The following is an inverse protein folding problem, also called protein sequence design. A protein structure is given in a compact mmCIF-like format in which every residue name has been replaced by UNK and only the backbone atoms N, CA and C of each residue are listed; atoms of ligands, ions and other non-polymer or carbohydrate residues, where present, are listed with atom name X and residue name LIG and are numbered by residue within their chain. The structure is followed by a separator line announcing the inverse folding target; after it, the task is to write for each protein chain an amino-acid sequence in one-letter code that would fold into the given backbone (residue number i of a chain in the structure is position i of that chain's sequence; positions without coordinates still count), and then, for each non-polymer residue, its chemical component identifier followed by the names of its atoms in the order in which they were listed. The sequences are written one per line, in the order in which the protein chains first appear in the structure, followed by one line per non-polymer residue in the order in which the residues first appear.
data_IF_114204825255
#
_entry.id   IF_114204825255
#
_cell.length_a   1.000
_cell.length_b   1.000
_cell.length_c   1.000
_cell.angle_alpha   90.00
_cell.angle_beta   90.00
_cell.angle_gamma   90.00
#
_symmetry.space_group_name_H-M   'P 1'
#
loop_
_entity.id
_entity.type
_entity.pdbx_description
1 polymer ?
#
# COMPACT_ATOMS: atom_id res chain seq x y z
N UNK A 1 -7.84 -11.08 19.80
CA UNK A 1 -7.31 -10.33 20.59
C UNK A 1 -6.95 -8.60 20.66
N UNK A 2 -6.44 -8.18 19.93
CA UNK A 2 -6.74 -6.29 19.57
C UNK A 2 -7.92 -6.25 19.74
N UNK A 3 -8.87 -6.74 18.69
CA UNK A 3 -10.07 -6.26 18.68
C UNK A 3 -11.38 -6.01 20.05
N UNK A 4 -11.02 -7.29 20.95
CA UNK A 4 -11.94 -7.70 22.07
C UNK A 4 -11.04 -6.56 23.23
N UNK A 5 -9.81 -5.97 23.07
CA UNK A 5 -9.16 -4.79 23.80
C UNK A 5 -9.70 -3.74 23.43
N UNK A 6 -9.88 -3.08 22.37
CA UNK A 6 -10.80 -2.27 21.73
C UNK A 6 -11.78 -1.81 22.51
N UNK A 7 -12.63 -2.84 22.14
CA UNK A 7 -14.16 -3.24 22.24
C UNK A 7 -13.79 -3.44 24.31
N UNK A 8 -13.59 -3.50 24.86
CA UNK A 8 -13.30 -3.34 26.74
C UNK A 8 -12.66 -1.63 26.80
N UNK A 9 -11.96 -1.47 25.97
CA UNK A 9 -11.38 0.11 26.10
C UNK A 9 -12.77 0.81 25.93
N UNK A 10 -13.16 0.92 24.89
CA UNK A 10 -14.61 1.40 24.24
C UNK A 10 -15.53 1.80 25.54
N UNK A 11 -15.90 0.29 26.15
CA UNK A 11 -17.10 0.08 27.26
C UNK A 11 -16.66 0.65 28.22
N UNK A 12 -15.06 0.62 28.54
CA UNK A 12 -14.32 1.56 29.77
C UNK A 12 -14.96 3.10 29.89
N UNK A 13 -14.58 3.42 28.69
CA UNK A 13 -14.28 5.47 27.98
C UNK A 13 -16.00 5.76 28.33
N UNK A 14 -16.79 4.77 27.93
CA UNK A 14 -18.51 4.85 27.67
C UNK A 14 -18.87 5.03 29.75
N UNK A 15 -18.85 4.03 29.91
CA UNK A 15 -18.88 4.01 31.51
C UNK A 15 -18.63 4.99 32.19
N UNK A 16 -17.60 5.76 31.41
CA UNK A 16 -16.45 7.11 32.21
C UNK A 16 -17.83 7.97 31.91
N UNK A 17 -18.32 8.17 30.77
CA UNK A 17 -18.95 9.33 30.21
C UNK A 17 -20.12 9.17 30.88
N UNK A 18 -20.90 8.11 30.98
CA UNK A 18 -22.15 7.92 31.84
C UNK A 18 -21.92 8.09 32.92
N UNK A 19 -20.64 7.86 33.77
CA UNK A 19 -21.12 7.43 35.25
C UNK A 19 -19.90 8.62 35.53
N UNK A 20 -19.33 8.50 37.25
CA UNK A 20 -18.48 9.35 37.24
C UNK A 20 -17.20 8.65 37.55
N UNK A 21 -16.58 9.85 36.94
CA UNK A 21 -14.57 9.23 37.30
C UNK A 21 -14.53 8.92 38.30
N UNK A 22 -13.78 7.18 38.49
CA UNK A 22 -13.08 7.10 39.55
C UNK A 22 -11.49 6.77 39.31
N UNK A 23 -10.82 6.94 40.53
CA UNK A 23 -9.18 6.22 40.30
C UNK A 23 -8.82 5.01 39.96
N UNK A 24 -9.78 4.00 40.08
CA UNK A 24 -9.88 2.73 39.71
C UNK A 24 -10.17 2.94 38.31
N UNK A 25 -11.02 3.26 37.70
CA UNK A 25 -11.36 3.26 35.99
C UNK A 25 -10.14 4.40 35.39
N UNK A 26 -9.37 5.28 35.94
CA UNK A 26 -8.31 5.79 35.28
C UNK A 26 -7.22 4.98 35.18
N UNK A 27 -6.95 3.85 36.24
CA UNK A 27 -5.61 3.38 36.24
C UNK A 27 -6.02 2.02 35.46
N UNK A 28 -6.82 1.26 35.17
CA UNK A 28 -7.97 0.44 34.39
C UNK A 28 -7.74 0.79 32.78
N UNK A 29 -7.73 2.55 32.53
CA UNK A 29 -7.43 3.03 31.64
C UNK A 29 -5.99 2.93 30.78
N UNK A 30 -5.39 3.20 32.07
CA UNK A 30 -3.84 3.25 31.78
C UNK A 30 -3.45 1.27 30.95
N UNK A 31 -4.04 0.68 31.24
CA UNK A 31 -3.91 -0.29 31.39
C UNK A 31 -4.11 -0.96 29.13
N UNK A 32 -4.89 -0.06 28.95
CA UNK A 32 -4.74 -0.13 27.36
C UNK A 32 -3.87 0.22 26.62
N UNK A 33 -3.00 1.27 27.31
CA UNK A 33 -1.83 2.08 26.34
C UNK A 33 -1.16 1.34 25.70
N UNK A 34 -0.93 -0.41 25.90
CA UNK A 34 0.13 -0.78 24.54
C UNK A 34 -0.96 -1.07 23.53
N UNK A 35 -2.27 -1.24 23.10
CA UNK A 35 -3.51 -1.53 22.29
C UNK A 35 -3.31 -0.48 21.05
N UNK A 36 -2.59 0.53 21.37
CA UNK A 36 -2.43 1.83 20.52
C UNK A 36 -0.79 2.57 19.92
N UNK A 37 -0.99 2.33 18.37
CA UNK A 37 0.40 2.89 18.16
C UNK A 37 0.89 3.84 18.31
N UNK A 38 2.54 3.88 18.60
CA UNK A 38 3.37 5.10 18.42
C UNK A 38 2.32 6.03 18.40
N UNK A 39 1.85 6.74 17.41
CA UNK A 39 1.28 8.48 16.92
C UNK A 39 0.07 8.34 17.92
N UNK A 40 -1.08 6.90 18.08
CA UNK A 40 -1.81 7.07 18.84
C UNK A 40 -1.55 7.14 20.41
N UNK A 41 -0.65 6.55 20.93
CA UNK A 41 -0.11 6.63 21.82
C UNK A 41 0.35 7.37 22.56
N UNK A 42 0.79 8.69 21.99
CA UNK A 42 0.88 9.76 22.61
C UNK A 42 -0.03 10.79 22.81
N UNK A 43 -1.04 10.63 21.76
CA UNK A 43 -2.41 11.04 22.30
C UNK A 43 -3.31 10.60 23.44
N UNK A 44 -3.22 9.24 23.44
CA UNK A 44 -3.78 8.61 24.31
C UNK A 44 -3.31 8.78 25.89
N UNK A 45 -1.83 8.74 25.76
CA UNK A 45 -1.30 9.57 27.07
C UNK A 45 -1.71 10.83 27.46
N UNK A 46 -1.64 11.92 26.96
CA UNK A 46 -1.94 13.47 27.00
C UNK A 46 -3.15 13.05 26.95
N UNK A 47 -4.41 12.53 26.74
CA UNK A 47 -5.46 12.43 27.41
C UNK A 47 -6.05 11.79 28.54
N UNK A 48 -5.47 10.82 28.94
CA UNK A 48 -5.31 10.11 30.01
C UNK A 48 -4.84 11.20 31.24
N UNK A 49 -3.72 11.64 30.74
CA UNK A 49 -2.99 12.71 32.39
C UNK A 49 -3.63 13.21 32.60
N UNK A 50 -4.21 14.26 31.84
CA UNK A 50 -4.84 15.67 31.71
C UNK A 50 -6.82 15.32 32.25
N UNK A 51 -6.90 13.87 31.79
CA UNK A 51 -8.19 13.42 32.45
C UNK A 51 -8.75 13.64 33.86
N UNK A 52 -7.96 13.62 34.53
CA UNK A 52 -8.05 13.52 36.16
C UNK A 52 -7.81 14.69 36.68
N UNK A 53 -7.45 15.79 35.94
CA UNK A 53 -7.25 17.26 35.84
C UNK A 53 -8.30 18.16 35.96
N UNK A 54 -8.85 17.68 35.61
CA UNK A 54 -9.74 18.46 34.20
C UNK A 54 -10.83 18.84 35.45
N UNK A 55 -10.87 20.28 35.46
CA UNK A 55 -11.69 21.12 36.05
C UNK A 55 -13.32 20.87 35.91
N UNK A 56 -13.54 21.52 34.55
CA UNK A 56 -15.02 21.79 34.25
C UNK A 56 -15.29 20.43 33.22
N UNK A 57 -16.83 19.82 33.55
CA UNK A 57 -17.13 18.81 32.94
C UNK A 57 -16.87 18.93 31.96
N UNK A 58 -17.03 19.94 31.51
CA UNK A 58 -17.03 19.90 29.58
C UNK A 58 -15.15 18.96 28.91
N UNK A 59 -14.26 19.46 30.18
CA UNK A 59 -12.79 20.18 29.28
C UNK A 59 -13.32 17.99 29.78
N UNK A 60 -13.58 17.68 30.66
CA UNK A 60 -13.66 16.10 31.07
C UNK A 60 -14.09 15.14 29.86
N UNK A 61 -15.10 15.55 29.43
CA UNK A 61 -15.74 15.29 28.50
C UNK A 61 -15.37 15.23 26.97
N UNK A 62 -14.66 15.97 26.88
CA UNK A 62 -13.78 16.12 25.69
C UNK A 62 -12.76 15.04 25.78
N UNK A 63 -12.11 15.16 26.84
CA UNK A 63 -11.13 13.93 26.74
C UNK A 63 -11.71 12.77 26.87
N UNK A 64 -12.75 12.16 26.73
CA UNK A 64 -13.41 11.25 26.87
C UNK A 64 -13.78 10.80 25.39
N UNK A 65 -14.28 11.54 24.77
CA UNK A 65 -14.54 11.42 23.28
C UNK A 65 -13.19 11.27 22.62
N UNK A 66 -12.22 12.33 22.64
CA UNK A 66 -11.15 12.11 22.00
C UNK A 66 -10.22 10.49 22.36
N UNK A 67 -10.69 10.10 23.67
CA UNK A 67 -9.92 8.86 24.26
C UNK A 67 -11.18 7.67 22.68
N UNK A 68 -12.33 8.03 22.51
CA UNK A 68 -13.01 6.86 22.09
C UNK A 68 -13.05 6.91 20.55
N UNK A 69 -12.33 8.91 20.00
CA UNK A 69 -12.08 8.62 18.63
C UNK A 69 -10.13 8.13 18.27
N UNK A 70 -9.24 7.90 18.91
CA UNK A 70 -8.36 7.21 19.09
C UNK A 70 -8.43 5.66 18.99
N UNK A 71 -9.71 5.06 19.67
CA UNK A 71 -10.09 3.84 19.63
C UNK A 71 -10.91 3.47 18.11
N UNK A 72 -11.21 4.36 17.65
CA UNK A 72 -12.06 4.48 16.28
C UNK A 72 -10.42 4.57 15.09
N UNK A 73 -9.48 5.31 15.61
CA UNK A 73 -8.60 5.94 14.70
C UNK A 73 -7.83 4.08 14.77
N UNK A 74 -7.39 3.74 16.30
CA UNK A 74 -6.81 2.59 15.52
C UNK A 74 -7.95 1.42 14.70
N UNK A 75 -8.90 1.18 15.21
CA UNK A 75 -9.71 0.56 14.14
C UNK A 75 -9.64 0.73 12.69
N UNK A 76 -10.08 1.70 12.54
CA UNK A 76 -9.73 2.32 11.22
C UNK A 76 -8.36 2.02 10.53
N UNK A 77 -7.26 1.97 11.77
CA UNK A 77 -5.94 1.91 10.93
C UNK A 77 -5.64 -0.11 11.14
N UNK A 78 -5.88 -0.59 11.78
CA UNK A 78 -6.42 -2.27 11.90
C UNK A 78 -6.89 -2.40 10.92
N UNK A 79 -8.07 -1.86 10.65
CA UNK A 79 -8.67 -2.18 9.11
C UNK A 79 -7.78 -1.97 7.94
N UNK A 80 -7.39 -1.00 7.90
CA UNK A 80 -6.14 -0.70 6.43
C UNK A 80 -5.11 -1.61 6.40
N UNK A 81 -4.57 -2.06 7.78
CA UNK A 81 -3.52 -2.95 7.68
C UNK A 81 -4.04 -4.23 7.17
N UNK A 82 -5.43 -5.10 7.60
CA UNK A 82 -5.63 -6.53 7.80
C UNK A 82 -6.34 -6.39 5.59
N UNK A 83 -6.85 -4.92 5.53
CA UNK A 83 -7.02 -5.35 4.12
C UNK A 83 -5.84 -5.36 3.34
N UNK A 84 -4.79 -5.05 3.53
CA UNK A 84 -3.30 -4.91 3.00
C UNK A 84 -3.09 -6.10 2.91
N UNK A 85 -3.41 -7.17 3.80
CA UNK A 85 -2.91 -8.53 3.53
C UNK A 85 -3.75 -9.76 3.16
N UNK A 86 -5.27 -9.44 3.06
CA UNK A 86 -6.10 -10.30 2.62
C UNK A 86 -6.81 -10.51 1.36
N UNK A 87 -6.45 -8.98 0.82
CA UNK A 87 -7.02 -8.73 -0.39
C UNK A 87 -6.02 -8.12 -1.66
N UNK A 88 -4.56 -7.98 -0.92
CA UNK A 88 -3.76 -7.51 -2.15
C UNK A 88 -3.13 -8.36 -2.09
N UNK A 89 -2.42 -8.94 -3.27
CA UNK A 89 -1.45 -10.01 -3.44
C UNK A 89 -0.08 -9.43 -3.43
N UNK A 90 0.43 -9.53 -2.50
CA UNK A 90 1.67 -9.42 -2.07
C UNK A 90 3.17 -10.26 -2.37
N UNK A 91 3.95 -9.59 -2.93
CA UNK A 91 5.35 -10.58 -2.80
C UNK A 91 6.92 -9.79 -1.84
N UNK A 92 8.01 -10.81 -2.16
CA UNK A 92 8.45 -10.79 -0.90
C UNK A 92 9.96 -11.61 -1.93
N UNK A 93 11.06 -10.62 -1.95
CA UNK A 93 12.39 -10.78 -2.76
C UNK A 93 13.34 -11.28 -2.23
N UNK A 94 14.01 -12.29 -2.60
CA UNK A 94 15.43 -12.83 -2.03
C UNK A 94 16.60 -11.46 -2.53
N UNK A 95 17.38 -11.40 -1.94
CA UNK A 95 18.61 -10.31 -1.99
C UNK A 95 19.10 -10.07 -3.60
N UNK A 96 18.91 -11.58 -4.33
CA UNK A 96 19.63 -11.51 -5.99
C UNK A 96 18.58 -10.75 -6.55
N UNK A 97 17.05 -11.24 -6.89
CA UNK A 97 15.87 -11.18 -7.31
C UNK A 97 15.98 -9.48 -6.75
N UNK A 98 15.36 -8.91 -5.39
CA UNK A 98 15.68 -7.46 -5.19
C UNK A 98 16.96 -6.54 -5.43
N UNK A 99 18.23 -7.70 -5.94
CA UNK A 99 19.12 -6.41 -6.19
C UNK A 99 18.75 -6.37 -8.33
N UNK A 100 18.28 -7.40 -9.29
CA UNK A 100 18.13 -7.56 -9.96
C UNK A 100 17.15 -6.87 -10.32
N UNK A 101 15.73 -7.10 -9.44
CA UNK A 101 15.06 -6.31 -10.47
C UNK A 101 15.10 -4.18 -9.56
N UNK A 102 15.82 -3.96 -8.69
CA UNK A 102 16.57 -2.51 -8.90
C UNK A 102 17.18 -2.40 -10.19
N UNK A 103 18.40 -3.12 -10.90
CA UNK A 103 18.64 -2.87 -11.81
C UNK A 103 18.16 -2.58 -13.05
N UNK A 104 16.94 -3.12 -13.56
CA UNK A 104 15.69 -3.37 -14.10
C UNK A 104 15.18 -1.85 -14.00
N UNK A 105 15.03 -1.57 -13.15
CA UNK A 105 13.79 -0.41 -12.48
C UNK A 105 15.28 0.93 -13.08
N UNK A 106 16.76 0.88 -12.72
CA UNK A 106 17.69 1.68 -13.24
C UNK A 106 17.94 1.64 -14.72
N UNK A 107 17.48 0.42 -15.11
CA UNK A 107 17.55 0.41 -17.19
C UNK A 107 16.24 1.36 -17.70
N UNK A 108 15.42 1.07 -17.35
CA UNK A 108 13.89 1.27 -17.21
C UNK A 108 13.95 3.03 -17.71
N UNK A 109 14.59 3.50 -16.05
CA UNK A 109 14.63 4.82 -16.24
C UNK A 109 15.63 5.66 -17.34
N UNK A 110 16.75 4.76 -17.80
CA UNK A 110 17.73 5.25 -18.46
C UNK A 110 17.09 5.00 -19.88
N UNK A 111 15.76 4.38 -20.15
CA UNK A 111 15.11 3.93 -21.26
C UNK A 111 14.23 4.90 -21.76
N UNK A 112 13.29 5.41 -20.78
CA UNK A 112 12.14 6.43 -20.55
C UNK A 112 12.89 7.59 -20.81
N UNK A 113 14.21 7.87 -20.40
CA UNK A 113 14.02 9.24 -20.71
C UNK A 113 14.96 9.45 -22.00
N UNK A 114 15.55 8.28 -22.24
CA UNK A 114 16.19 8.74 -23.88
C UNK A 114 15.27 8.47 -25.06
N UNK A 115 14.29 7.61 -24.69
CA UNK A 115 13.28 7.59 -25.80
C UNK A 115 12.44 8.59 -26.40
N UNK A 116 12.98 9.24 -27.49
CA UNK A 116 12.43 10.70 -27.98
C UNK A 116 10.80 10.76 -28.60
N UNK A 117 10.22 9.93 -28.77
CA UNK A 117 9.09 9.45 -29.14
C UNK A 117 7.79 9.34 -27.85
N UNK A 118 8.24 9.44 -26.78
CA UNK A 118 7.60 9.83 -25.71
C UNK A 118 7.44 11.44 -25.43
N UNK A 119 5.92 11.45 -25.14
CA UNK A 119 6.27 12.99 -24.51
C UNK A 119 6.17 13.35 -23.22
N UNK A 120 6.14 14.23 -22.53
CA UNK A 120 6.82 14.91 -21.70
C UNK A 120 5.65 14.37 -20.25
N UNK A 121 4.76 13.64 -20.53
CA UNK A 121 3.74 13.96 -19.66
C UNK A 121 3.53 12.09 -19.19
N UNK A 122 3.94 11.15 -20.34
CA UNK A 122 3.88 9.84 -20.29
C UNK A 122 5.14 9.28 -19.74
N UNK A 123 6.67 10.13 -20.33
CA UNK A 123 7.63 9.88 -19.29
C UNK A 123 7.15 9.85 -18.05
N UNK A 124 7.07 11.45 -17.56
CA UNK A 124 6.59 11.61 -16.43
C UNK A 124 5.45 10.39 -15.68
N UNK A 125 4.71 9.76 -16.52
CA UNK A 125 3.84 8.63 -15.66
C UNK A 125 4.62 7.49 -15.62
N UNK A 126 5.52 7.07 -16.12
CA UNK A 126 6.24 6.20 -16.24
C UNK A 126 7.48 6.15 -15.50
N UNK A 127 8.13 7.63 -15.61
CA UNK A 127 8.68 7.27 -14.08
C UNK A 127 8.44 7.42 -12.54
N UNK A 128 7.02 7.40 -12.43
CA UNK A 128 6.16 7.82 -11.12
C UNK A 128 6.01 6.25 -10.92
N UNK A 129 6.08 5.52 -11.73
CA UNK A 129 5.39 3.82 -11.75
C UNK A 129 6.74 3.29 -11.51
N UNK A 130 7.78 3.55 -12.33
CA UNK A 130 9.19 3.10 -11.83
C UNK A 130 9.56 3.18 -10.20
N UNK A 131 9.35 4.60 -9.76
CA UNK A 131 9.75 4.98 -8.41
C UNK A 131 9.19 4.51 -7.42
N UNK A 132 7.62 4.13 -7.66
CA UNK A 132 6.58 3.55 -7.07
C UNK A 132 7.23 1.77 -6.44
N UNK A 133 7.37 1.47 -8.18
CA UNK A 133 8.03 -0.06 -8.25
C UNK A 133 9.09 -0.47 -7.01
N UNK A 134 10.25 0.35 -7.16
CA UNK A 134 10.88 0.71 -6.43
C UNK A 134 10.69 1.00 -4.92
N UNK A 135 10.49 1.54 -4.28
CA UNK A 135 9.55 1.62 -3.12
C UNK A 135 8.94 0.44 -2.42
N UNK A 136 8.51 -0.01 -3.55
CA UNK A 136 7.98 -2.08 -2.69
C UNK A 136 8.50 -2.70 -2.96
N UNK A 137 9.80 -2.88 -3.47
CA UNK A 137 10.72 -3.33 -3.80
C UNK A 137 11.99 -3.22 -2.27
N UNK A 138 12.17 -1.90 -2.08
CA UNK A 138 12.56 -1.44 -0.99
C UNK A 138 12.11 -2.01 0.24
N UNK A 139 11.00 -2.28 0.60
CA UNK A 139 10.21 -2.55 1.75
C UNK A 139 10.08 -3.86 2.07
N UNK A 140 10.70 -4.48 1.38
CA UNK A 140 10.76 -6.36 1.67
C UNK A 140 9.44 -6.96 1.71
N UNK A 141 8.16 -6.24 2.17
CA UNK A 141 7.08 -7.05 1.30
C UNK A 141 6.30 -6.02 0.70
N UNK A 142 6.30 -6.35 -0.50
CA UNK A 142 5.49 -5.09 -1.61
C UNK A 142 4.51 -5.55 -2.12
N UNK A 143 3.61 -4.87 -2.78
CA UNK A 143 2.41 -5.20 -3.31
C UNK A 143 2.32 -5.01 -4.89
N UNK A 144 2.22 -6.44 -5.71
CA UNK A 144 2.11 -6.86 -6.77
C UNK A 144 1.37 -6.17 -7.55
N UNK A 145 0.09 -5.23 -7.02
CA UNK A 145 -0.76 -4.72 -8.08
C UNK A 145 0.25 -3.15 -8.30
N UNK A 146 1.14 -2.93 -7.80
CA UNK A 146 1.66 -1.34 -7.98
C UNK A 146 2.40 -2.01 -9.33
N UNK A 147 2.99 -3.14 -9.43
CA UNK A 147 3.76 -3.94 -10.56
C UNK A 147 3.09 -3.76 -11.53
N UNK A 148 2.03 -4.48 -11.72
CA UNK A 148 0.98 -4.86 -12.84
C UNK A 148 0.75 -3.41 -13.11
N UNK A 149 -0.08 -2.26 -12.65
CA UNK A 149 0.25 -0.72 -12.96
C UNK A 149 1.09 -0.24 -13.66
N UNK A 150 2.10 -0.72 -13.31
CA UNK A 150 2.97 -0.43 -14.23
C UNK A 150 3.26 -0.61 -15.27
N UNK A 151 2.58 -1.89 -15.36
CA UNK A 151 2.90 -3.02 -16.67
C UNK A 151 1.43 -2.27 -17.95
N UNK A 152 0.28 -1.87 -17.19
CA UNK A 152 -0.48 -0.99 -17.82
C UNK A 152 -0.06 0.06 -18.24
N UNK A 153 0.79 0.78 -17.71
CA UNK A 153 1.20 1.93 -18.39
C UNK A 153 1.87 1.36 -19.50
N UNK A 154 2.76 0.70 -19.30
CA UNK A 154 3.81 1.09 -20.45
C UNK A 154 3.12 0.44 -21.44
N UNK A 155 2.24 -0.20 -21.44
CA UNK A 155 1.48 -0.61 -22.58
C UNK A 155 0.64 -0.22 -23.26
N UNK A 156 0.00 0.88 -22.39
CA UNK A 156 -0.47 2.31 -23.01
C UNK A 156 0.36 2.78 -24.00
N UNK A 157 1.77 3.17 -23.63
CA UNK A 157 2.72 3.93 -24.30
C UNK A 157 3.21 2.85 -25.47
N UNK A 158 3.10 1.54 -25.17
CA UNK A 158 3.68 0.87 -26.44
C UNK A 158 2.57 0.94 -27.56
N UNK A 159 1.24 1.14 -27.26
CA UNK A 159 -0.12 0.91 -27.89
C UNK A 159 -0.01 2.81 -28.83
N UNK A 160 0.70 3.54 -28.02
CA UNK A 160 0.58 5.24 -28.82
C UNK A 160 2.22 5.12 -29.61
N UNK A 161 2.73 4.48 -29.16
CA UNK A 161 4.41 4.95 -29.51
C UNK A 161 4.82 3.98 -30.70
N UNK A 162 3.95 2.49 -30.39
CA UNK A 162 4.81 1.57 -31.31
C UNK A 162 6.22 0.73 -30.59
N UNK A 163 7.24 0.27 -31.86
CA UNK A 163 8.44 -0.18 -31.53
C UNK A 163 9.28 0.58 -30.62
N UNK A 164 9.26 1.89 -30.46
CA UNK A 164 10.29 2.54 -30.11
C UNK A 164 10.09 2.45 -28.58
N UNK A 165 9.15 2.03 -28.28
CA UNK A 165 8.94 1.73 -26.54
C UNK A 165 9.23 -0.18 -26.21
N UNK A 166 9.37 -0.68 -27.10
CA UNK A 166 9.84 -1.97 -27.10
C UNK A 166 10.48 -2.38 -25.52
N UNK A 167 11.83 -2.18 -25.86
CA UNK A 167 12.87 -1.74 -24.85
C UNK A 167 12.20 -2.07 -23.65
N UNK A 168 11.52 -0.78 -23.29
CA UNK A 168 10.98 -0.02 -21.97
C UNK A 168 9.74 -1.44 -21.22
N UNK A 169 9.13 -2.53 -22.70
CA UNK A 169 7.98 -2.95 -22.15
C UNK A 169 8.67 -4.23 -22.01
N UNK A 170 9.75 -4.80 -22.25
CA UNK A 170 10.41 -5.95 -21.93
C UNK A 170 11.22 -5.77 -20.88
N UNK A 171 11.67 -5.02 -20.53
CA UNK A 171 12.02 -4.49 -19.17
C UNK A 171 11.20 -4.73 -17.63
N UNK A 172 9.93 -3.79 -18.33
CA UNK A 172 9.04 -3.88 -17.32
C UNK A 172 8.30 -5.31 -17.16
N UNK A 173 8.09 -5.90 -18.36
CA UNK A 173 7.81 -7.71 -18.16
C UNK A 173 8.63 -8.83 -17.38
N UNK A 174 10.12 -8.31 -17.39
CA UNK A 174 10.82 -8.84 -16.59
C UNK A 174 10.96 -8.51 -15.04
N UNK A 175 10.30 -7.21 -14.95
CA UNK A 175 9.93 -6.67 -13.24
C UNK A 175 8.93 -7.50 -12.90
N UNK A 176 7.45 -7.48 -14.02
CA UNK A 176 6.67 -8.33 -13.54
C UNK A 176 7.09 -9.75 -13.29
N UNK A 177 7.70 -10.32 -14.27
CA UNK A 177 8.06 -11.54 -13.77
C UNK A 177 8.65 -11.81 -12.30
N UNK A 178 9.62 -11.23 -12.10
CA UNK A 178 10.43 -11.51 -10.72
C UNK A 178 9.68 -10.99 -9.89
N UNK A 179 8.66 -10.28 -10.14
CA UNK A 179 7.60 -10.10 -8.75
C UNK A 179 6.53 -10.89 -8.60
N UNK A 180 5.97 -11.49 -9.63
CA UNK A 180 5.29 -12.62 -9.60
C UNK A 180 5.51 -13.85 -8.96
N UNK A 181 7.67 -14.20 -9.07
CA UNK A 181 7.94 -14.91 -8.77
C UNK A 181 8.20 -15.32 -6.86
N UNK A 182 8.33 -14.14 -6.81
CA UNK A 182 8.18 -13.31 -5.28
C UNK A 182 7.12 -13.79 -4.29
N UNK A 183 5.72 -13.69 -5.17
CA UNK A 183 3.95 -13.37 -4.56
C UNK A 183 3.56 -14.96 -3.85
N UNK A 184 2.85 -14.84 -3.53
CA UNK A 184 2.20 -16.20 -2.79
C UNK A 184 0.72 -16.32 -3.78
N UNK A 185 0.92 -16.08 -4.94
CA UNK A 185 0.01 -16.28 -6.19
C UNK A 185 0.14 -17.82 -6.09
N UNK A 186 -0.82 -18.93 -6.12
CA UNK A 186 -1.40 -20.03 -6.31
C UNK A 186 -1.76 -20.51 -7.38
N UNK A 187 -2.30 -19.06 -8.06
CA UNK A 187 -2.98 -19.11 -9.70
C UNK A 187 -2.04 -18.11 -10.61
N UNK A 188 -0.78 -18.25 -10.53
CA UNK A 188 -0.15 -17.69 -11.36
C UNK A 188 -0.24 -18.29 -12.83
N UNK A 189 -1.09 -17.72 -13.27
CA UNK A 189 -1.37 -18.10 -14.74
C UNK A 189 -0.01 -18.28 -15.82
N UNK A 190 0.36 -19.06 -16.50
CA UNK A 190 1.67 -19.02 -17.42
C UNK A 190 1.61 -17.98 -18.44
N UNK A 191 2.97 -17.79 -18.28
CA UNK A 191 3.25 -16.30 -19.42
C UNK A 191 2.14 -16.80 -20.46
N UNK A 192 1.58 -15.88 -20.79
CA UNK A 192 0.56 -15.91 -21.92
C UNK A 192 2.08 -16.46 -23.11
N UNK A 193 1.32 -17.41 -24.05
CA UNK A 193 2.15 -18.01 -25.15
C UNK A 193 1.95 -17.04 -26.14
N UNK A 194 3.16 -16.98 -27.05
CA UNK A 194 3.26 -15.57 -27.62
C UNK A 194 2.21 -15.93 -28.93
N UNK A 195 1.44 -14.33 -28.94
CA UNK A 195 0.39 -14.89 -30.01
C UNK A 195 0.62 -14.97 -31.34
N UNK A 196 0.78 -15.92 -32.19
CA UNK A 196 1.02 -16.07 -33.53
C UNK A 196 0.09 -15.10 -34.00
N UNK A 197 1.12 -14.21 -34.79
CA UNK A 197 0.54 -13.24 -35.52
C UNK A 197 -0.17 -13.47 -36.45
N UNK A 198 -1.57 -13.24 -36.54
CA UNK A 198 -2.38 -13.94 -37.76
C UNK A 198 -1.32 -13.30 -39.06
N UNK A 199 -1.10 -14.02 -40.16
CA UNK A 199 -0.44 -13.95 -41.47
C UNK A 199 -1.12 -12.29 -42.51
N UNK A 200 -0.19 -11.37 -42.70
CA UNK A 200 -0.77 -10.51 -43.27
C UNK A 200 -1.35 -10.74 -44.57
N UNK A 201 -2.72 -10.55 -44.88
CA UNK A 201 -3.89 -10.60 -45.80
C UNK A 201 -3.24 -10.19 -47.10
N UNK A 202 -3.10 -11.54 -47.75
CA UNK A 202 -2.62 -11.65 -49.26
C UNK A 202 -3.88 -10.91 -50.05
N UNK A 203 -3.19 -9.51 -51.02
CA UNK A 203 -3.67 -8.61 -51.64
C UNK A 203 -4.72 -9.37 -52.40
N UNK A 204 -5.92 -8.58 -52.32
CA UNK A 204 -6.49 -8.89 -53.08
C UNK A 204 -5.72 -7.90 -54.87
N UNK A 205 -5.48 -8.35 -55.68
CA UNK A 205 -5.09 -8.62 -57.16
C UNK A 205 -6.39 -7.80 -57.64
N UNK A 206 -6.55 -6.43 -57.91
CA UNK A 206 -7.37 -6.07 -58.66
C UNK A 206 -7.39 -6.32 -59.64
N UNK A 207 -8.13 -6.51 -60.64
CA UNK A 207 -8.94 -6.72 -62.01
C UNK A 207 -10.30 -6.05 -62.06
#
# INVERSE_FOLDING_TARGET
MKEDLLNEFEASVQAMIEGELSVRKLTALHAYKFVFDDDLYDIFDDCATKLPNARATGSKYNYLEMLLGIADAQRIRNRTNNVSHDVLQTFELNSDDKSKLLALCSEMRELNNSTLELDDKTKNRIAKRITAIEAQVRSGLGILDVVLSGMAEVGEAAGKFGSDVKPLVDRMREVAQIARSGSNDQDALPPPEEVKKLPRPEGKEES
#
